data_IF_418922960876
#
_entry.id   IF_418922960876
#
_cell.length_a   1.000
_cell.length_b   1.000
_cell.length_c   1.000
_cell.angle_alpha   90.00
_cell.angle_beta   90.00
_cell.angle_gamma   90.00
#
_symmetry.space_group_name_H-M   'P 1'
#
loop_
_entity.id
_entity.type
_entity.pdbx_description
1 polymer ?
#
# COMPACT_ATOMS: atom_id res chain seq x y z
N UNK A 1 -48.63 7.04 17.06
CA UNK A 1 -47.43 7.35 17.58
C UNK A 1 -47.33 6.70 18.84
N UNK A 2 -46.73 5.76 19.13
CA UNK A 2 -47.21 5.00 20.34
C UNK A 2 -45.48 3.73 20.27
N UNK A 3 -44.66 4.23 21.43
CA UNK A 3 -43.49 3.57 21.39
C UNK A 3 -43.44 2.43 22.61
N UNK A 4 -43.35 1.23 22.14
CA UNK A 4 -42.96 0.04 23.01
C UNK A 4 -41.68 -0.23 23.52
N UNK A 5 -41.27 0.23 24.70
CA UNK A 5 -40.00 0.01 24.82
C UNK A 5 -39.97 -1.33 26.04
N UNK A 6 -39.68 -2.63 25.20
CA UNK A 6 -39.51 -3.78 26.28
C UNK A 6 -38.25 -3.81 26.57
N UNK A 7 -38.57 -3.50 27.86
CA UNK A 7 -36.99 -4.03 28.89
C UNK A 7 -37.34 -5.44 29.31
N UNK A 8 -36.10 -6.09 29.64
CA UNK A 8 -36.18 -7.77 29.67
C UNK A 8 -34.98 -7.95 30.35
N UNK A 9 -35.04 -8.21 31.91
CA UNK A 9 -34.26 -8.80 32.66
C UNK A 9 -33.89 -10.10 32.85
N UNK A 10 -32.71 -10.72 32.84
CA UNK A 10 -32.12 -11.57 32.76
C UNK A 10 -31.81 -12.21 34.08
N UNK A 11 -32.69 -12.85 34.94
CA UNK A 11 -32.55 -14.26 36.10
C UNK A 11 -30.76 -14.65 35.49
N UNK A 12 -30.36 -14.55 36.73
CA UNK A 12 -28.87 -15.69 36.58
C UNK A 12 -29.41 -16.92 36.83
N UNK A 13 -29.06 -17.75 36.68
CA UNK A 13 -29.29 -19.45 37.05
C UNK A 13 -28.51 -20.39 36.10
N UNK A 14 -27.52 -21.05 36.86
CA UNK A 14 -27.22 -22.22 36.33
C UNK A 14 -25.71 -22.07 35.52
N UNK A 15 -24.54 -22.18 35.92
CA UNK A 15 -23.43 -22.44 35.08
C UNK A 15 -23.14 -23.53 35.13
N UNK A 16 -23.99 -24.23 33.76
CA UNK A 16 -23.32 -25.60 33.56
C UNK A 16 -22.18 -25.42 32.63
N UNK A 17 -21.00 -26.46 32.79
CA UNK A 17 -19.75 -26.19 31.98
C UNK A 17 -20.07 -26.85 30.78
N UNK A 18 -20.14 -25.96 29.70
CA UNK A 18 -20.68 -26.67 28.33
C UNK A 18 -18.72 -26.44 28.00
N UNK A 19 -18.11 -27.93 27.65
CA UNK A 19 -17.22 -27.96 26.22
C UNK A 19 -17.05 -27.15 25.42
N UNK A 20 -16.26 -26.08 25.41
CA UNK A 20 -16.47 -24.99 23.98
C UNK A 20 -16.24 -26.10 22.57
N UNK A 21 -17.05 -27.10 21.88
CA UNK A 21 -16.99 -27.39 21.23
C UNK A 21 -15.95 -26.50 20.12
N UNK A 22 -15.05 -27.01 19.03
CA UNK A 22 -14.48 -26.02 18.51
C UNK A 22 -15.57 -26.20 17.04
N UNK A 23 -15.77 -24.50 17.35
CA UNK A 23 -17.01 -24.18 15.96
C UNK A 23 -16.32 -23.99 14.51
N UNK A 24 -16.44 -25.03 13.57
CA UNK A 24 -16.24 -24.69 12.06
C UNK A 24 -16.83 -23.11 11.82
N UNK A 25 -14.69 -22.73 11.44
CA UNK A 25 -14.95 -21.19 11.31
C UNK A 25 -14.81 -20.85 9.85
N UNK A 26 -16.03 -20.52 9.02
CA UNK A 26 -16.04 -19.90 8.00
C UNK A 26 -15.40 -19.02 7.81
N UNK A 27 -14.11 -18.74 7.16
CA UNK A 27 -13.78 -17.58 6.67
C UNK A 27 -13.63 -17.21 5.48
N UNK A 28 -13.82 -16.24 5.16
CA UNK A 28 -14.92 -15.09 4.00
C UNK A 28 -13.68 -14.20 3.74
N UNK A 29 -12.77 -13.89 2.91
CA UNK A 29 -12.35 -12.56 2.41
C UNK A 29 -12.53 -12.04 1.54
N UNK A 30 -12.34 -10.81 1.82
CA UNK A 30 -13.26 -9.82 0.33
C UNK A 30 -11.55 -8.50 0.73
N UNK A 31 -10.99 -8.22 -0.80
CA UNK A 31 -10.39 -7.31 -1.01
C UNK A 31 -10.93 -6.24 -1.78
N UNK A 32 -10.95 -5.32 -1.63
CA UNK A 32 -10.96 -4.04 -2.37
C UNK A 32 -12.76 -3.60 -2.47
N UNK A 33 -13.94 -4.83 -1.50
CA UNK A 33 -14.99 -4.63 -1.76
C UNK A 33 -15.17 -6.44 -2.62
N UNK A 34 -14.51 -6.68 -3.63
CA UNK A 34 -14.55 -7.66 -3.57
C UNK A 34 -14.50 -8.85 -3.18
N UNK A 35 -15.53 -10.22 -3.41
CA UNK A 35 -15.29 -11.27 -2.09
C UNK A 35 -14.40 -12.45 -3.15
N UNK A 36 -13.12 -12.63 -2.46
CA UNK A 36 -12.19 -13.67 -2.66
C UNK A 36 -12.23 -15.28 -2.35
N UNK A 37 -12.87 -16.27 -3.41
CA UNK A 37 -13.18 -17.48 -3.07
C UNK A 37 -11.62 -17.79 -3.23
N UNK A 38 -11.57 -18.85 -2.09
CA UNK A 38 -9.90 -19.70 -2.23
C UNK A 38 -8.85 -18.81 -1.78
N UNK A 39 -8.73 -17.60 -0.83
CA UNK A 39 -7.58 -16.77 -0.56
C UNK A 39 -6.59 -17.22 0.10
N UNK A 40 -5.60 -17.00 -1.64
CA UNK A 40 -4.66 -17.84 -1.04
C UNK A 40 -3.31 -16.90 -0.95
N UNK A 41 -3.05 -15.16 -0.74
CA UNK A 41 -2.68 -14.25 -0.61
C UNK A 41 -1.79 -13.94 -1.81
N UNK A 42 -1.89 -14.34 -2.95
CA UNK A 42 -1.55 -14.12 -4.15
C UNK A 42 -2.08 -12.46 -4.85
N UNK A 43 -3.23 -12.78 -4.48
CA UNK A 43 -4.22 -11.68 -4.57
C UNK A 43 -3.62 -10.27 -3.96
N UNK A 44 -2.84 -10.25 -3.22
CA UNK A 44 -1.98 -9.28 -2.70
C UNK A 44 -0.87 -8.93 -3.16
N UNK A 45 0.13 -9.44 -4.20
CA UNK A 45 1.13 -9.21 -4.58
C UNK A 45 0.73 -8.53 -5.17
N UNK A 46 2.08 -7.48 -5.33
CA UNK A 46 1.65 -6.24 -5.77
C UNK A 46 1.45 -4.93 -5.32
N UNK A 47 0.17 -4.82 -4.02
CA UNK A 47 -0.51 -4.32 -4.24
C UNK A 47 0.07 -3.79 -2.53
N UNK A 48 -0.35 -2.80 -1.65
CA UNK A 48 -0.01 -2.24 -0.19
C UNK A 48 -1.37 -2.12 0.44
N UNK A 49 -1.26 -3.37 1.36
CA UNK A 49 -2.61 -3.15 2.31
C UNK A 49 -2.82 -1.95 3.21
N UNK A 50 -4.14 -0.97 2.91
CA UNK A 50 -4.24 0.23 3.29
C UNK A 50 -4.67 -0.14 4.99
N UNK A 51 -6.06 -0.87 4.70
CA UNK A 51 -6.60 -1.05 5.97
C UNK A 51 -6.69 -2.52 5.90
N UNK A 52 -7.19 -3.48 7.36
CA UNK A 52 -7.61 -5.05 7.29
C UNK A 52 -8.39 -4.54 8.58
N UNK A 53 -9.61 -5.38 8.29
CA UNK A 53 -10.67 -5.49 9.54
C UNK A 53 -11.36 -6.43 9.70
N UNK A 54 -11.60 -7.31 10.61
CA UNK A 54 -12.32 -8.61 10.87
C UNK A 54 -13.40 -8.37 11.77
N UNK A 55 -14.41 -8.86 10.61
CA UNK A 55 -16.12 -8.66 11.55
C UNK A 55 -16.16 -10.39 11.70
N UNK A 56 -16.48 -10.70 13.10
CA UNK A 56 -17.18 -11.83 13.44
C UNK A 56 -18.47 -12.15 13.68
N UNK A 57 -19.32 -12.88 12.89
CA UNK A 57 -20.99 -13.61 13.41
C UNK A 57 -20.86 -14.75 13.72
N UNK A 58 -21.16 -14.57 14.89
CA UNK A 58 -22.05 -16.19 15.46
C UNK A 58 -23.35 -16.54 15.14
N UNK A 59 -23.29 -17.44 14.77
CA UNK A 59 -25.12 -18.19 14.14
C UNK A 59 -25.30 -18.37 15.27
N UNK A 60 -26.63 -18.42 15.42
CA UNK A 60 -27.60 -18.75 17.00
C UNK A 60 -27.72 -20.70 16.68
N UNK A 61 -27.67 -21.08 17.84
CA UNK A 61 -27.98 -22.38 18.18
C UNK A 61 -28.82 -23.33 17.81
N UNK A 62 -28.67 -24.69 17.21
CA UNK A 62 -27.82 -25.40 17.40
C UNK A 62 -26.35 -25.37 16.53
N UNK A 63 -26.20 -24.33 15.62
CA UNK A 63 -25.28 -24.33 14.61
C UNK A 63 -24.38 -23.23 15.04
N UNK A 64 -23.36 -23.49 15.76
CA UNK A 64 -22.54 -22.52 16.57
C UNK A 64 -21.32 -22.18 15.07
N UNK A 65 -21.94 -22.24 14.18
CA UNK A 65 -21.28 -21.65 13.01
C UNK A 65 -20.01 -20.31 13.11
N UNK A 66 -18.95 -19.93 13.73
CA UNK A 66 -18.33 -18.76 13.47
C UNK A 66 -17.97 -18.16 12.10
N UNK A 67 -18.40 -17.28 11.77
CA UNK A 67 -18.32 -16.51 9.84
C UNK A 67 -16.88 -15.24 10.59
N UNK A 68 -15.99 -15.67 10.01
CA UNK A 68 -14.92 -14.30 9.86
C UNK A 68 -15.38 -13.98 8.49
N UNK A 69 -15.49 -11.94 8.39
CA UNK A 69 -15.39 -11.85 7.00
C UNK A 69 -14.28 -10.71 7.66
N UNK A 70 -12.76 -11.33 6.86
CA UNK A 70 -11.94 -10.52 7.16
C UNK A 70 -11.95 -9.75 5.58
N UNK A 71 -11.97 -8.21 5.67
CA UNK A 71 -11.88 -6.86 4.81
C UNK A 71 -10.54 -5.84 4.64
N UNK A 72 -10.01 -6.61 3.45
CA UNK A 72 -8.93 -5.78 2.86
C UNK A 72 -9.37 -5.02 2.18
N UNK A 73 -8.53 -3.62 2.48
CA UNK A 73 -8.92 -2.59 1.28
C UNK A 73 -6.65 -2.10 0.81
N UNK A 74 -6.85 -2.33 -0.17
CA UNK A 74 -5.66 -1.78 -1.18
C UNK A 74 -5.27 -0.96 -1.77
N UNK A 75 -4.02 -0.71 -1.89
CA UNK A 75 -3.47 0.32 -3.05
C UNK A 75 -2.50 -0.02 -3.72
N UNK A 76 -2.63 0.27 -5.60
CA UNK A 76 -1.78 -0.21 -5.90
C UNK A 76 -0.67 0.78 -5.80
N UNK A 77 0.41 0.46 -5.66
CA UNK A 77 1.82 1.16 -4.96
C UNK A 77 1.96 2.22 -7.01
N UNK A 78 2.59 3.07 -6.39
CA UNK A 78 2.29 3.92 -7.40
C UNK A 78 3.43 3.19 -9.07
N UNK A 79 3.43 3.58 -10.22
CA UNK A 79 4.05 2.90 -10.94
C UNK A 79 5.79 3.19 -10.36
N UNK A 80 6.85 2.67 -10.79
CA UNK A 80 8.37 2.67 -10.77
C UNK A 80 8.57 4.46 -11.22
N UNK A 81 9.17 5.36 -10.65
CA UNK A 81 9.22 6.49 -11.41
C UNK A 81 10.39 6.12 -12.17
N UNK A 82 10.10 6.35 -13.54
CA UNK A 82 11.34 6.38 -14.91
C UNK A 82 13.13 6.78 -14.32
N UNK A 83 13.93 6.19 -14.39
CA UNK A 83 14.83 6.35 -14.14
C UNK A 83 15.40 8.15 -14.45
N UNK A 84 16.45 9.00 -14.02
CA UNK A 84 16.53 10.17 -14.11
C UNK A 84 17.28 10.22 -15.09
N UNK A 85 17.88 11.94 -15.66
CA UNK A 85 19.24 11.89 -16.56
C UNK A 85 19.96 12.26 -15.80
N UNK A 86 20.80 12.29 -16.20
CA UNK A 86 22.22 12.48 -15.67
C UNK A 86 23.26 13.26 -16.19
N UNK A 87 23.29 14.03 -15.85
CA UNK A 87 24.24 15.05 -16.36
C UNK A 87 25.92 15.83 -15.75
N UNK A 88 26.72 16.59 -16.92
CA UNK A 88 27.87 17.01 -16.18
C UNK A 88 27.41 18.51 -16.36
N UNK A 89 27.70 19.24 -15.40
CA UNK A 89 27.34 21.06 -15.40
C UNK A 89 28.36 21.76 -16.61
N UNK A 90 27.89 22.06 -17.44
CA UNK A 90 28.74 22.55 -18.66
C UNK A 90 29.04 21.49 -19.71
N UNK A 91 28.65 20.70 -19.76
CA UNK A 91 28.75 19.81 -20.77
C UNK A 91 27.02 19.15 -21.11
N UNK A 92 26.54 19.28 -22.84
CA UNK A 92 25.67 19.07 -22.80
C UNK A 92 24.92 17.52 -23.64
N UNK A 93 26.49 16.30 -23.22
CA UNK A 93 25.84 15.13 -23.31
C UNK A 93 25.44 14.47 -21.90
N UNK A 94 24.77 13.94 -22.15
CA UNK A 94 23.84 12.54 -21.17
C UNK A 94 24.47 11.63 -21.03
N UNK A 95 25.14 11.49 -19.74
CA UNK A 95 25.93 10.33 -18.71
C UNK A 95 24.27 8.73 -18.52
N UNK A 96 25.27 7.58 -19.42
CA UNK A 96 24.41 6.81 -18.50
C UNK A 96 24.42 6.54 -17.06
N UNK A 97 23.61 5.40 -16.35
CA UNK A 97 23.76 5.44 -14.87
C UNK A 97 25.27 5.05 -14.49
N UNK A 98 25.92 4.29 -15.46
CA UNK A 98 26.66 3.33 -15.43
C UNK A 98 28.12 4.45 -15.19
N UNK A 99 27.84 5.18 -16.08
CA UNK A 99 29.32 6.33 -16.17
C UNK A 99 28.93 7.14 -14.33
N UNK A 100 27.51 7.77 -14.57
CA UNK A 100 27.37 8.52 -13.66
C UNK A 100 28.24 7.93 -12.32
N UNK A 101 27.72 6.70 -12.01
CA UNK A 101 28.38 6.04 -10.84
C UNK A 101 29.84 5.84 -10.85
N UNK A 102 30.55 5.40 -11.99
CA UNK A 102 31.87 6.00 -11.83
C UNK A 102 32.64 7.21 -11.49
N UNK A 103 31.77 7.94 -11.00
CA UNK A 103 32.59 9.93 -11.03
C UNK A 103 33.04 9.42 -9.48
N UNK A 104 33.84 9.86 -8.92
CA UNK A 104 34.29 9.64 -7.68
C UNK A 104 33.75 10.87 -6.57
N UNK A 105 33.46 10.29 -6.12
CA UNK A 105 32.69 11.26 -4.92
C UNK A 105 33.43 12.73 -4.34
N UNK A 106 34.55 12.88 -4.43
CA UNK A 106 35.53 13.39 -3.96
C UNK A 106 36.01 14.35 -5.01
N UNK A 107 35.38 14.02 -6.06
CA UNK A 107 35.72 15.14 -7.29
C UNK A 107 33.92 16.15 -7.70
N UNK A 108 33.06 15.90 -6.40
CA UNK A 108 31.70 16.07 -6.61
C UNK A 108 31.73 17.34 -5.90
N UNK A 109 31.52 18.82 -6.94
CA UNK A 109 31.59 20.10 -5.96
C UNK A 109 30.11 20.24 -5.53
N UNK A 110 28.64 19.57 -6.12
CA UNK A 110 27.68 20.16 -6.26
C UNK A 110 26.74 19.14 -6.75
N UNK A 111 25.69 18.79 -6.72
CA UNK A 111 24.56 17.97 -7.27
C UNK A 111 23.42 18.49 -7.12
N UNK A 112 22.68 19.18 -8.40
CA UNK A 112 21.56 19.54 -8.45
C UNK A 112 20.46 19.04 -9.12
N UNK A 113 19.65 18.53 -8.33
CA UNK A 113 18.21 17.85 -8.82
C UNK A 113 16.83 18.53 -9.26
N UNK A 114 16.77 18.38 -10.56
CA UNK A 114 16.12 19.00 -10.96
C UNK A 114 14.62 17.67 -10.99
N UNK A 115 13.25 18.29 -10.44
CA UNK A 115 12.15 17.39 -10.53
C UNK A 115 11.65 17.33 -11.73
N UNK A 116 10.72 16.49 -11.95
CA UNK A 116 10.06 16.26 -12.81
C UNK A 116 8.52 17.27 -13.07
N UNK A 117 8.47 18.10 -14.27
CA UNK A 117 7.42 19.00 -14.50
C UNK A 117 8.22 20.29 -13.47
N UNK A 118 8.91 20.42 -13.48
CA UNK A 118 9.67 21.78 -12.92
C UNK A 118 9.76 22.89 -14.47
N UNK A 119 9.63 24.27 -13.87
CA UNK A 119 9.88 25.35 -14.97
C UNK A 119 11.07 25.37 -15.48
N UNK A 120 12.37 24.54 -14.57
CA UNK A 120 13.66 25.04 -14.48
C UNK A 120 14.03 23.85 -15.57
N UNK A 121 13.80 22.68 -16.00
CA UNK A 121 13.99 22.28 -17.05
C UNK A 121 13.60 22.71 -18.50
N UNK A 122 12.36 23.40 -18.50
CA UNK A 122 11.84 24.42 -19.39
C UNK A 122 12.88 25.61 -19.88
N UNK A 123 12.74 26.18 -19.02
CA UNK A 123 14.08 27.28 -19.01
C UNK A 123 15.16 27.07 -19.41
N UNK A 124 15.70 25.62 -18.89
CA UNK A 124 17.45 25.15 -19.48
C UNK A 124 17.17 24.55 -20.76
N UNK A 125 16.40 24.51 -21.17
CA UNK A 125 15.79 23.94 -22.99
C UNK A 125 16.02 22.66 -22.71
N UNK A 126 16.03 22.37 -21.47
CA UNK A 126 15.79 20.36 -21.25
C UNK A 126 14.45 19.64 -21.69
N UNK A 127 14.98 18.72 -21.92
CA UNK A 127 13.85 17.71 -22.52
C UNK A 127 12.47 17.07 -21.40
N UNK A 128 11.34 17.29 -21.58
CA UNK A 128 10.43 17.22 -20.55
C UNK A 128 9.69 16.02 -20.86
N UNK A 129 10.25 15.23 -20.81
CA UNK A 129 10.06 14.01 -21.01
C UNK A 129 9.10 12.80 -19.59
N UNK A 130 9.19 13.51 -18.95
CA UNK A 130 8.07 12.98 -17.17
C UNK A 130 9.45 12.59 -16.09
N UNK A 131 10.97 12.82 -16.47
CA UNK A 131 11.86 12.26 -15.95
C UNK A 131 12.57 13.76 -15.13
N UNK A 132 12.97 13.03 -14.14
CA UNK A 132 13.88 14.26 -13.54
C UNK A 132 15.57 14.34 -14.21
N UNK A 133 16.07 15.35 -13.61
CA UNK A 133 17.54 15.38 -13.86
C UNK A 133 18.73 15.60 -12.63
N UNK A 134 19.67 14.50 -12.94
CA UNK A 134 20.45 14.96 -11.59
C UNK A 134 22.00 15.47 -12.46
N UNK A 135 22.10 16.45 -12.32
CA UNK A 135 23.21 17.88 -12.96
C UNK A 135 24.35 17.75 -11.53
N UNK A 136 25.57 16.96 -12.04
CA UNK A 136 26.60 16.89 -11.23
C UNK A 136 27.56 18.12 -11.53
N UNK A 137 28.18 19.11 -10.54
CA UNK A 137 29.26 19.76 -10.73
C UNK A 137 30.53 19.38 -10.04
N UNK A 138 31.46 19.09 -11.00
CA UNK A 138 32.81 18.71 -10.85
C UNK A 138 33.55 19.82 -10.33
N UNK A 139 34.71 19.27 -9.00
CA UNK A 139 35.81 20.44 -8.67
C UNK A 139 36.68 20.32 -10.38
N UNK A 140 36.80 21.48 -9.91
CA UNK A 140 38.00 22.59 -11.08
C UNK A 140 39.38 21.49 -10.72
#
# INVERSE_FOLDING_TARGET
MKKYIFTIAFALLGITSSMASKADTLRIYSIDGERIPNFTGKELIGKTIKNYQVNTNVLPAPKRDVIEIHIITTTTPPAPKPAPHYLIKGREQELTEEEFNKISPSKIKAIEVLKEGTKAIQERGLKDDGRAYIIVTLEK
#
